data_IF_997831510060
#
_entry.id   IF_997831510060
#
_cell.length_a   1.000
_cell.length_b   1.000
_cell.length_c   1.000
_cell.angle_alpha   90.00
_cell.angle_beta   90.00
_cell.angle_gamma   90.00
#
_symmetry.space_group_name_H-M   'P 1'
#
loop_
_entity.id
_entity.type
_entity.pdbx_description
1 polymer ?
#
# COMPACT_ATOMS: atom_id res chain seq x y z
N UNK A 1 -9.69 15.55 10.33
CA UNK A 1 -8.46 14.26 9.31
C UNK A 1 -7.96 13.62 9.80
N UNK A 2 -7.90 12.16 9.09
CA UNK A 2 -7.25 11.47 8.90
C UNK A 2 -6.07 10.76 8.48
N UNK A 3 -4.71 10.58 8.86
CA UNK A 3 -3.22 10.52 8.19
C UNK A 3 -3.23 8.89 8.35
N UNK A 4 -2.80 8.77 7.38
CA UNK A 4 -2.41 7.07 6.77
C UNK A 4 -0.91 6.76 6.07
N UNK A 5 -0.23 6.08 6.02
CA UNK A 5 1.01 5.91 5.46
C UNK A 5 0.88 4.44 5.10
N UNK A 6 1.27 4.04 4.09
CA UNK A 6 1.37 3.11 3.49
C UNK A 6 2.26 1.84 3.59
N UNK A 7 2.55 0.61 2.66
CA UNK A 7 3.84 -0.03 2.60
C UNK A 7 4.75 -0.37 3.74
N UNK A 8 4.71 0.00 5.02
CA UNK A 8 5.42 -0.42 6.38
C UNK A 8 6.94 0.06 5.81
N UNK A 9 7.31 1.06 5.24
CA UNK A 9 8.54 1.36 5.19
C UNK A 9 9.26 1.96 6.93
N UNK A 10 10.48 1.86 6.75
CA UNK A 10 11.60 2.14 7.57
C UNK A 10 11.02 3.56 8.44
N UNK A 11 11.32 4.53 7.30
CA UNK A 11 11.38 5.78 7.95
C UNK A 11 9.44 6.35 8.24
N UNK A 12 8.82 5.09 8.20
CA UNK A 12 7.60 5.54 9.50
C UNK A 12 7.99 5.32 10.77
N UNK A 13 8.89 4.86 11.18
CA UNK A 13 8.96 4.95 12.40
C UNK A 13 10.62 6.37 13.04
N UNK A 14 11.24 6.27 12.14
CA UNK A 14 12.41 7.24 12.36
C UNK A 14 12.40 8.45 11.55
N UNK A 15 11.70 8.73 10.70
CA UNK A 15 11.05 10.47 10.06
C UNK A 15 9.55 10.45 10.65
N UNK A 16 8.76 9.57 10.62
CA UNK A 16 7.21 10.40 10.57
C UNK A 16 6.67 9.76 11.62
N UNK A 17 6.57 9.29 12.61
CA UNK A 17 6.16 9.06 14.03
C UNK A 17 6.58 10.30 14.70
N UNK A 18 8.11 10.31 15.03
CA UNK A 18 8.28 11.69 15.53
C UNK A 18 7.90 12.61 15.36
N UNK A 19 7.80 13.41 13.91
CA UNK A 19 7.23 14.49 13.84
C UNK A 19 5.74 14.97 14.08
N UNK A 20 4.96 13.18 14.04
CA UNK A 20 3.26 13.49 13.85
C UNK A 20 3.04 13.02 15.72
N UNK A 21 4.15 12.74 16.69
CA UNK A 21 4.30 12.83 18.04
C UNK A 21 4.83 13.72 18.29
N UNK A 22 5.35 15.04 17.89
CA UNK A 22 5.91 16.16 18.06
C UNK A 22 4.33 17.41 17.68
N UNK A 23 3.64 16.70 16.74
CA UNK A 23 2.66 17.57 16.67
C UNK A 23 1.02 16.79 17.52
N UNK A 24 1.30 16.07 18.29
CA UNK A 24 -0.22 15.12 18.92
C UNK A 24 -1.02 14.76 17.58
N UNK A 25 -0.46 14.63 16.74
CA UNK A 25 -1.50 14.27 15.69
C UNK A 25 -1.72 12.31 15.59
N UNK A 26 -2.49 11.95 15.98
CA UNK A 26 -2.58 10.74 15.80
C UNK A 26 -2.56 10.02 13.99
N UNK A 27 -2.21 8.80 14.08
CA UNK A 27 -2.31 8.25 12.62
C UNK A 27 -2.37 6.88 12.50
N UNK A 28 -2.49 6.21 11.21
CA UNK A 28 -2.67 4.60 11.38
C UNK A 28 -1.08 4.64 10.26
N UNK A 29 -0.68 3.42 10.14
CA UNK A 29 0.64 2.74 9.65
C UNK A 29 0.11 1.35 9.00
N UNK A 30 -0.03 1.23 7.81
CA UNK A 30 -0.71 0.54 7.24
C UNK A 30 0.77 -0.60 6.75
N UNK A 31 1.05 -2.20 6.94
CA UNK A 31 1.97 -2.91 6.82
C UNK A 31 1.61 -3.98 6.00
N UNK A 32 2.72 -4.69 5.33
CA UNK A 32 3.08 -5.95 4.64
C UNK A 32 3.20 -6.87 5.28
N UNK A 33 3.07 -7.80 5.59
CA UNK A 33 3.81 -8.87 6.49
C UNK A 33 4.31 -9.97 5.73
N UNK A 34 4.61 -9.61 4.44
CA UNK A 34 5.81 -10.33 3.40
C UNK A 34 6.96 -9.51 3.81
N UNK A 35 6.87 -8.17 4.07
CA UNK A 35 8.02 -7.04 3.87
C UNK A 35 8.63 -7.04 5.64
N UNK A 36 7.93 -7.49 6.39
CA UNK A 36 8.20 -6.94 7.46
C UNK A 36 9.51 -7.71 8.06
N UNK A 37 10.56 -7.34 8.66
CA UNK A 37 12.09 -7.99 9.37
C UNK A 37 12.61 -7.84 7.57
N UNK A 38 12.08 -7.48 6.66
CA UNK A 38 12.90 -7.19 5.64
C UNK A 38 13.05 -8.58 4.99
N UNK A 39 12.30 -9.13 5.21
CA UNK A 39 12.31 -10.61 4.53
C UNK A 39 12.31 -10.80 2.85
N UNK A 40 11.20 -9.86 2.35
CA UNK A 40 11.15 -9.74 0.71
C UNK A 40 10.92 -8.64 0.62
N UNK A 41 11.45 -8.07 -0.68
CA UNK A 41 11.62 -6.49 -1.31
C UNK A 41 10.36 -6.87 -2.17
N UNK A 42 9.43 -5.70 -2.47
CA UNK A 42 8.12 -4.92 -3.09
C UNK A 42 9.06 -5.28 -4.49
N UNK A 43 8.21 -5.92 -5.81
CA UNK A 43 8.60 -6.02 -7.21
C UNK A 43 9.33 -4.74 -7.96
N UNK A 44 8.38 -3.22 -7.11
CA UNK A 44 8.51 -2.15 -7.78
C UNK A 44 10.06 -1.71 -7.06
N UNK A 45 10.33 -2.02 -5.95
CA UNK A 45 11.80 -1.28 -5.36
C UNK A 45 12.74 -2.49 -6.26
N UNK A 46 12.57 -3.29 -6.27
CA UNK A 46 13.59 -4.14 -7.40
C UNK A 46 13.77 -3.74 -8.68
N UNK A 47 12.36 -3.64 -9.04
CA UNK A 47 12.60 -2.75 -10.60
C UNK A 47 13.27 -1.22 -10.44
N UNK A 48 13.44 -0.69 -9.56
CA UNK A 48 14.03 0.77 -8.95
C UNK A 48 15.22 0.38 -8.69
N UNK A 49 15.83 -0.46 -8.11
CA UNK A 49 17.17 -1.11 -7.84
C UNK A 49 18.26 -1.54 -8.90
N UNK A 50 16.80 -2.64 -9.82
CA UNK A 50 17.59 -3.12 -11.10
C UNK A 50 18.07 -1.87 -11.92
N UNK A 51 16.96 -0.86 -12.51
CA UNK A 51 17.38 0.56 -12.76
C UNK A 51 18.54 0.96 -12.56
N UNK A 52 18.29 1.34 -11.14
CA UNK A 52 19.68 2.34 -10.78
C UNK A 52 21.04 1.32 -10.90
N UNK A 53 20.85 0.61 -10.91
CA UNK A 53 22.21 -0.62 -10.70
C UNK A 53 22.86 -0.74 -12.25
N UNK A 54 21.47 -0.82 -13.44
CA UNK A 54 22.42 -1.15 -14.20
C UNK A 54 22.77 -0.11 -15.06
N UNK A 55 21.84 0.87 -14.96
CA UNK A 55 22.28 2.56 -15.41
C UNK A 55 24.01 3.03 -14.95
N UNK A 56 23.65 2.96 -13.87
CA UNK A 56 25.33 3.20 -13.23
C UNK A 56 26.39 2.33 -13.74
N UNK A 57 26.15 1.14 -14.23
CA UNK A 57 27.01 0.13 -15.00
C UNK A 57 26.96 0.67 -16.21
N UNK A 58 26.32 1.18 -17.02
CA UNK A 58 26.03 1.42 -18.24
C UNK A 58 25.42 0.28 -18.97
N UNK A 59 24.76 -0.69 -19.10
CA UNK A 59 24.39 -1.59 -18.72
C UNK A 59 22.86 -1.76 -19.24
N UNK A 60 22.58 -0.46 -19.03
CA UNK A 60 20.36 -0.84 -19.07
C UNK A 60 20.38 0.02 -20.25
N UNK A 61 19.91 -0.98 -21.24
CA UNK A 61 19.32 -0.73 -22.27
C UNK A 61 17.55 -0.24 -22.19
N UNK A 62 17.51 0.26 -23.62
CA UNK A 62 15.91 1.28 -23.39
C UNK A 62 14.72 0.18 -22.97
N UNK A 63 14.95 -1.33 -23.21
CA UNK A 63 13.61 -2.32 -23.68
C UNK A 63 14.06 -2.76 -22.67
N UNK A 64 14.57 -2.88 -21.24
CA UNK A 64 14.90 -3.47 -20.12
C UNK A 64 14.31 -2.53 -19.19
N UNK A 65 14.65 -1.00 -19.51
CA UNK A 65 14.20 0.27 -18.77
C UNK A 65 13.00 0.29 -18.77
N UNK A 66 12.16 -0.04 -19.99
CA UNK A 66 11.03 0.06 -20.08
C UNK A 66 10.01 -0.66 -19.37
N UNK A 67 10.85 -2.30 -19.44
CA UNK A 67 10.35 -3.31 -19.03
C UNK A 67 9.92 -3.35 -17.11
N UNK A 68 10.92 -2.72 -17.23
CA UNK A 68 10.91 -2.64 -15.60
C UNK A 68 9.76 -1.35 -14.94
N UNK A 69 9.89 -0.90 -15.77
CA UNK A 69 8.75 0.57 -15.02
C UNK A 69 7.49 0.24 -15.49
N UNK A 70 7.07 -0.95 -16.42
CA UNK A 70 6.13 -1.16 -16.35
C UNK A 70 5.62 -3.13 -15.78
N UNK A 71 6.26 -2.63 -14.94
CA UNK A 71 6.00 -4.02 -14.12
C UNK A 71 4.70 -3.94 -13.29
N UNK A 72 4.00 -4.75 -13.73
CA UNK A 72 2.99 -5.38 -12.21
C UNK A 72 2.81 -6.42 -11.37
N UNK A 73 2.29 -7.23 -11.13
CA UNK A 73 2.59 -8.46 -9.41
C UNK A 73 2.22 -9.23 -10.66
N UNK A 74 1.71 -9.88 -11.76
CA UNK A 74 1.77 -10.66 -12.30
C UNK A 74 3.24 -10.95 -13.13
N UNK A 75 3.92 -9.82 -13.43
CA UNK A 75 5.36 -9.71 -13.88
C UNK A 75 6.61 -9.94 -12.86
N UNK A 76 6.12 -9.74 -11.44
CA UNK A 76 6.93 -10.02 -10.70
C UNK A 76 8.39 -10.58 -10.70
N UNK A 77 7.98 -11.81 -11.28
CA UNK A 77 9.27 -12.64 -11.41
C UNK A 77 10.74 -12.16 -12.28
N UNK A 78 9.96 -11.37 -13.06
CA UNK A 78 10.90 -10.75 -14.60
C UNK A 78 12.01 -9.76 -13.91
N UNK A 79 11.52 -9.51 -12.40
CA UNK A 79 12.52 -8.31 -11.88
C UNK A 79 13.76 -9.49 -10.86
N UNK A 80 13.29 -10.69 -10.85
CA UNK A 80 13.97 -11.93 -10.44
C UNK A 80 15.15 -12.33 -11.10
N UNK A 81 14.90 -12.52 -12.66
CA UNK A 81 15.17 -13.10 -13.65
C UNK A 81 16.29 -12.21 -14.27
N UNK A 82 16.08 -11.03 -14.60
CA UNK A 82 16.84 -9.78 -14.74
C UNK A 82 17.94 -9.79 -13.64
N UNK A 83 17.61 -10.03 -12.35
CA UNK A 83 19.11 -9.87 -11.52
C UNK A 83 20.02 -10.81 -11.34
N UNK A 84 19.18 -12.11 -11.72
CA UNK A 84 20.54 -13.14 -11.64
C UNK A 84 20.71 -13.18 -12.94
N UNK A 85 20.28 -12.61 -14.15
CA UNK A 85 21.46 -12.27 -15.01
C UNK A 85 22.67 -11.60 -14.73
N UNK A 86 21.97 -10.75 -14.08
CA UNK A 86 23.32 -9.82 -13.51
C UNK A 86 24.57 -9.85 -12.13
N UNK A 87 23.86 -11.16 -11.71
CA UNK A 87 24.33 -11.49 -10.60
C UNK A 87 24.41 -10.31 -9.44
N UNK A 88 22.91 -9.85 -9.21
CA UNK A 88 22.49 -9.01 -8.43
C UNK A 88 21.68 -9.68 -7.18
N UNK A 89 22.23 -9.74 -5.91
CA UNK A 89 21.17 -10.35 -4.87
C UNK A 89 20.72 -9.12 -4.01
N UNK A 90 19.15 -9.21 -4.04
CA UNK A 90 18.19 -8.30 -3.31
C UNK A 90 18.33 -8.80 -1.56
N UNK A 91 18.54 -9.92 -0.91
CA UNK A 91 18.99 -10.15 0.33
C UNK A 91 20.49 -9.14 0.77
N UNK A 92 21.29 -8.85 -0.33
CA UNK A 92 22.23 -7.75 0.30
C UNK A 92 21.79 -6.80 0.79
N UNK A 93 20.80 -6.10 -0.10
CA UNK A 93 20.46 -5.26 -0.16
C UNK A 93 19.50 -4.63 0.68
N UNK A 94 18.44 -6.05 1.48
CA UNK A 94 18.38 -5.99 2.06
C UNK A 94 18.58 -6.08 3.27
N UNK A 95 20.07 -6.58 3.49
CA UNK A 95 20.79 -6.46 4.86
C UNK A 95 21.50 -4.91 4.97
N UNK A 96 21.84 -4.24 3.97
CA UNK A 96 22.62 -2.87 3.81
C UNK A 96 21.46 -1.91 4.21
N UNK A 97 20.28 -2.03 3.78
CA UNK A 97 19.68 -1.24 3.82
C UNK A 97 18.46 -1.09 4.72
N UNK A 98 17.90 -2.26 4.45
CA UNK A 98 16.34 -1.99 6.08
C UNK A 98 15.48 -1.33 5.58
N UNK A 99 14.97 -1.69 4.18
CA UNK A 99 13.82 -0.49 4.13
C UNK A 99 12.59 -0.80 4.46
N UNK A 100 12.25 -1.88 5.03
CA UNK A 100 10.81 -1.70 6.03
C UNK A 100 11.25 -2.15 7.39
N UNK A 101 9.78 -1.75 7.99
CA UNK A 101 9.71 -2.08 9.77
C UNK A 101 10.53 -3.30 10.03
N UNK A 102 11.39 -3.38 10.69
CA UNK A 102 11.28 -4.53 11.85
C UNK A 102 9.88 -5.11 12.60
N UNK A 103 9.95 -6.20 13.19
CA UNK A 103 8.36 -6.59 14.30
C UNK A 103 8.51 -5.08 14.91
N UNK A 104 9.86 -4.96 15.85
CA UNK A 104 10.55 -4.25 16.96
C UNK A 104 10.27 -2.75 16.31
N UNK A 105 10.35 -2.34 15.73
CA UNK A 105 9.43 -0.86 15.66
C UNK A 105 8.66 -0.82 15.20
N UNK A 106 7.77 -1.95 14.92
CA UNK A 106 6.19 -1.75 14.93
C UNK A 106 5.44 -1.62 16.13
N UNK A 107 5.99 -2.35 16.98
CA UNK A 107 5.99 -3.11 18.67
C UNK A 107 5.95 -1.39 18.85
N UNK A 108 7.29 -0.56 18.69
CA UNK A 108 7.45 1.22 19.41
C UNK A 108 6.80 2.07 18.64
N UNK A 109 6.10 1.73 17.70
CA UNK A 109 4.98 2.57 17.06
C UNK A 109 3.46 2.31 17.69
N UNK A 110 3.26 0.97 18.16
CA UNK A 110 2.14 0.51 18.88
C UNK A 110 2.34 1.86 20.14
N UNK A 111 3.85 1.19 21.00
CA UNK A 111 3.75 1.61 22.39
C UNK A 111 3.79 3.54 22.29
N UNK A 112 4.07 3.74 21.07
CA UNK A 112 4.25 5.30 21.03
C UNK A 112 2.58 6.00 20.56
N UNK A 113 1.14 4.58 20.73
CA UNK A 113 -0.11 5.23 20.45
C UNK A 113 -0.14 5.73 18.87
N UNK A 114 0.18 5.14 17.78
CA UNK A 114 -0.06 4.66 16.88
C UNK A 114 -0.66 3.42 16.47
N UNK A 115 -1.77 3.60 15.59
CA UNK A 115 -2.58 2.37 14.95
C UNK A 115 -1.69 1.63 13.70
N UNK A 116 -1.96 0.21 13.71
CA UNK A 116 -1.10 -0.56 12.84
C UNK A 116 -2.67 -1.33 12.20
N UNK A 117 -2.55 -1.18 10.52
CA UNK A 117 -3.20 -1.61 9.87
C UNK A 117 -2.91 -2.50 9.08
N UNK A 118 -3.28 -3.77 8.09
CA UNK A 118 -3.08 -4.41 7.31
C UNK A 118 -3.03 -3.67 5.90
N UNK A 119 -1.98 -4.24 4.98
CA UNK A 119 -1.92 -3.48 3.35
C UNK A 119 -1.44 -4.67 2.80
N UNK A 120 -2.42 -5.47 3.09
CA UNK A 120 -2.18 -6.69 1.84
C UNK A 120 -0.40 -7.86 2.32
N UNK A 121 -0.87 -8.95 1.89
CA UNK A 121 0.29 -9.66 2.21
C UNK A 121 1.60 -9.33 1.82
N UNK A 122 1.60 -8.95 0.41
CA UNK A 122 3.05 -8.60 -0.61
C UNK A 122 2.34 -7.49 -1.68
N UNK A 123 1.41 -6.41 -1.41
CA UNK A 123 0.98 -5.66 -1.99
C UNK A 123 0.62 -6.00 -3.85
N UNK A 124 0.07 -6.97 -3.76
CA UNK A 124 -0.56 -7.06 -5.59
C UNK A 124 -1.45 -5.82 -5.89
N UNK A 125 -1.69 -5.24 -7.07
CA UNK A 125 -2.98 -5.05 -7.99
C UNK A 125 -4.09 -5.79 -7.81
N UNK A 126 -4.77 -5.40 -7.05
CA UNK A 126 -5.97 -6.49 -6.67
C UNK A 126 -6.63 -6.58 -7.93
N UNK A 127 -7.03 -5.66 -8.98
CA UNK A 127 -7.60 -5.66 -10.12
C UNK A 127 -6.58 -6.78 -11.19
N UNK A 128 -6.02 -7.16 -10.85
CA UNK A 128 -5.39 -8.41 -11.58
C UNK A 128 -5.70 -9.93 -10.87
N UNK A 129 -6.24 -9.61 -10.05
CA UNK A 129 -6.14 -10.97 -9.07
C UNK A 129 -7.89 -11.47 -8.98
N UNK A 130 -7.93 -13.17 -9.02
CA UNK A 130 -9.11 -13.35 -8.83
C UNK A 130 -9.46 -13.16 -7.45
N UNK A 131 -10.71 -12.74 -6.94
CA UNK A 131 -11.48 -12.58 -5.86
C UNK A 131 -11.42 -13.58 -4.42
N UNK A 132 -11.15 -14.95 -5.26
CA UNK A 132 -10.59 -15.70 -3.68
C UNK A 132 -9.02 -15.34 -3.46
N UNK A 133 -8.29 -14.78 -4.54
CA UNK A 133 -7.18 -14.52 -3.55
C UNK A 133 -6.93 -12.99 -3.33
N UNK A 134 -7.84 -12.35 -3.84
CA UNK A 134 -8.17 -10.55 -3.41
C UNK A 134 -8.25 -10.43 -1.47
N UNK A 135 -9.68 -12.17 -1.47
CA UNK A 135 -9.79 -12.26 -0.12
C UNK A 135 -9.01 -12.70 1.16
N UNK A 136 -8.03 -14.03 0.24
CA UNK A 136 -7.03 -14.30 0.83
C UNK A 136 -5.85 -13.13 1.51
N UNK A 137 -5.45 -12.98 0.11
CA UNK A 137 -4.43 -11.85 0.48
C UNK A 137 -4.95 -10.73 1.71
N UNK A 138 -6.41 -10.47 1.80
CA UNK A 138 -6.23 -9.39 2.78
C UNK A 138 -6.81 -10.38 4.32
N UNK A 139 -7.57 -11.06 4.22
CA UNK A 139 -7.34 -11.70 5.56
C UNK A 139 -6.25 -12.32 5.99
N UNK A 140 -5.78 -13.56 5.70
CA UNK A 140 -4.03 -13.49 5.71
C UNK A 140 -3.16 -12.20 6.53
N UNK A 141 -3.16 -11.19 6.02
CA UNK A 141 -2.77 -9.72 6.04
C UNK A 141 -3.34 -9.48 7.82
N UNK A 142 -4.24 -9.51 7.56
CA UNK A 142 -5.55 -8.92 9.32
C UNK A 142 -4.81 -9.78 10.21
N UNK A 143 -5.24 -10.87 9.82
CA UNK A 143 -4.52 -11.96 11.03
C UNK A 143 -3.19 -12.41 11.39
N UNK A 144 -2.43 -11.88 10.59
CA UNK A 144 -1.06 -12.08 10.82
C UNK A 144 -0.63 -10.18 11.46
N UNK A 145 -0.96 -9.40 11.17
CA UNK A 145 -1.03 -8.09 12.20
C UNK A 145 -1.70 -8.23 13.52
N UNK A 146 -2.89 -9.07 13.57
CA UNK A 146 -3.64 -9.11 14.70
C UNK A 146 -2.70 -9.95 15.83
N UNK A 147 -2.58 -11.26 15.35
CA UNK A 147 -1.35 -11.97 15.84
C UNK A 147 -0.45 -12.00 16.18
N UNK A 148 0.30 -11.34 15.53
CA UNK A 148 1.97 -10.54 15.64
C UNK A 148 2.22 -9.92 16.51
N UNK A 149 1.44 -8.84 16.93
CA UNK A 149 1.27 -7.67 17.45
C UNK A 149 0.30 -7.84 18.78
N UNK A 150 -0.53 -8.75 18.95
CA UNK A 150 -1.63 -8.79 19.54
C UNK A 150 -2.42 -7.58 19.88
N UNK A 151 -2.64 -6.79 18.80
CA UNK A 151 -3.61 -5.27 18.64
C UNK A 151 -5.41 -6.25 18.14
N UNK A 152 -5.99 -5.34 17.95
CA UNK A 152 -7.10 -5.62 17.29
C UNK A 152 -7.35 -4.89 16.14
N UNK A 153 -6.67 -6.04 15.30
CA UNK A 153 -6.88 -4.80 13.57
C UNK A 153 -8.53 -4.33 13.31
N UNK A 154 -8.46 -3.70 13.39
CA UNK A 154 -9.84 -3.02 12.47
C UNK A 154 -9.19 -1.77 11.29
N UNK A 155 -8.12 -2.02 10.58
CA UNK A 155 -8.24 -1.02 9.34
C UNK A 155 -7.45 -2.57 8.12
N UNK A 156 -8.30 -1.87 7.37
CA UNK A 156 -7.27 -2.35 6.03
C UNK A 156 -7.01 -1.47 5.02
N UNK A 157 -6.00 -1.15 4.22
CA UNK A 157 -5.78 -0.29 3.20
C UNK A 157 -5.66 -1.41 1.62
N UNK A 158 -6.11 -0.94 0.67
CA UNK A 158 -5.95 -1.64 -0.35
C UNK A 158 -4.11 -1.16 -1.45
N UNK A 159 -3.56 -1.78 -1.49
CA UNK A 159 -2.37 -1.89 -2.43
C UNK A 159 -2.80 -0.85 -3.90
N UNK A 160 -2.23 0.34 -3.92
CA UNK A 160 -2.08 1.18 -5.10
C UNK A 160 -3.87 1.93 -5.03
N UNK A 161 -4.55 0.72 -5.43
CA UNK A 161 -6.56 1.06 -5.51
C UNK A 161 -7.25 0.09 -5.23
N UNK A 162 -8.32 -0.04 -4.63
CA UNK A 162 -9.51 -0.48 -4.73
C UNK A 162 -10.19 -0.72 -6.19
N UNK A 163 -9.65 -0.21 -7.15
CA UNK A 163 -9.97 -0.57 -8.24
C UNK A 163 -9.81 -2.08 -8.85
N UNK A 164 -11.10 -2.61 -9.54
CA UNK A 164 -11.26 -4.08 -9.43
C UNK A 164 -11.76 -4.84 -8.49
N UNK A 165 -11.77 -4.20 -7.33
CA UNK A 165 -12.40 -4.83 -5.60
C UNK A 165 -14.23 -4.63 -5.93
N UNK A 166 -14.62 -6.01 -6.12
CA UNK A 166 -16.25 -6.06 -6.57
C UNK A 166 -17.11 -5.99 -4.97
N UNK A 167 -18.33 -5.61 -5.40
CA UNK A 167 -19.14 -5.80 -4.34
C UNK A 167 -19.38 -6.99 -3.32
N UNK A 168 -19.15 -8.06 -3.77
CA UNK A 168 -19.45 -9.17 -3.05
C UNK A 168 -18.09 -9.48 -1.91
N UNK A 169 -16.40 -8.58 -2.46
CA UNK A 169 -15.44 -8.80 -1.90
C UNK A 169 -16.00 -8.11 -0.06
N UNK A 170 -16.40 -6.80 -0.13
CA UNK A 170 -16.96 -6.35 0.96
C UNK A 170 -18.07 -7.23 1.51
N UNK A 171 -18.77 -7.75 0.88
CA UNK A 171 -19.90 -8.80 1.95
C UNK A 171 -19.33 -9.85 2.70
N UNK A 172 -18.24 -10.30 1.67
CA UNK A 172 -17.74 -11.83 2.57
C UNK A 172 -16.61 -10.93 3.91
N UNK A 173 -16.18 -10.18 3.67
CA UNK A 173 -14.77 -9.43 4.40
C UNK A 173 -15.77 -9.06 5.29
N UNK A 174 -16.77 -8.33 5.49
CA UNK A 174 -17.72 -7.69 6.51
C UNK A 174 -18.17 -9.13 7.44
N UNK A 175 -17.98 -10.53 6.91
CA UNK A 175 -18.59 -12.08 7.34
C UNK A 175 -17.25 -12.15 8.36
N UNK A 176 -16.30 -12.25 8.10
CA UNK A 176 -15.32 -12.05 8.99
C UNK A 176 -14.74 -10.87 9.91
N UNK A 177 -15.44 -9.77 9.59
CA UNK A 177 -14.46 -8.48 9.83
C UNK A 177 -15.76 -7.20 9.95
N UNK A 178 -16.51 -7.86 10.41
CA UNK A 178 -17.68 -6.62 10.57
C UNK A 178 -17.14 -5.09 11.13
N UNK A 179 -16.57 -4.98 11.99
CA UNK A 179 -16.13 -3.81 11.90
C UNK A 179 -14.79 -3.24 11.52
N UNK A 180 -14.05 -3.59 10.96
CA UNK A 180 -12.75 -3.51 9.92
C UNK A 180 -13.65 -2.33 8.86
N UNK A 181 -12.60 -1.12 9.28
CA UNK A 181 -12.17 -0.26 8.13
C UNK A 181 -11.76 -0.49 7.42
N UNK A 182 -12.38 -0.19 5.56
CA UNK A 182 -11.53 -0.49 4.27
C UNK A 182 -11.00 0.50 4.05
N UNK A 183 -9.82 0.92 3.39
CA UNK A 183 -9.09 2.26 3.07
C UNK A 183 -8.60 2.39 0.86
N UNK A 184 -9.77 2.96 0.38
CA UNK A 184 -9.19 3.50 -1.24
C UNK A 184 -8.44 4.34 -1.50
N UNK A 185 -8.25 4.61 -2.74
CA UNK A 185 -7.54 5.73 -2.79
C UNK A 185 -8.17 6.57 -4.25
N UNK A 186 -9.09 6.68 -4.40
CA UNK A 186 -9.92 6.88 -5.82
C UNK A 186 -10.42 8.92 -5.11
N UNK A 187 -9.33 9.22 -4.36
CA UNK A 187 -10.07 10.77 -3.76
C UNK A 187 -10.82 10.71 -3.14
N UNK A 188 -11.60 11.96 -3.01
CA UNK A 188 -12.93 12.55 -2.44
C UNK A 188 -13.95 11.89 -3.42
N UNK A 189 -14.57 10.71 -2.80
CA UNK A 189 -16.07 9.96 -3.23
C UNK A 189 -16.50 9.47 -2.57
N UNK A 190 -17.61 9.38 -2.48
CA UNK A 190 -19.27 8.41 -1.79
C UNK A 190 -18.96 7.12 -1.89
N UNK A 191 -18.84 6.52 -1.23
CA UNK A 191 -18.99 4.69 -1.20
C UNK A 191 -20.74 4.28 -0.66
N UNK A 192 -20.65 3.08 -1.12
CA UNK A 192 -21.57 2.66 -0.83
C UNK A 192 -22.12 1.43 0.67
N UNK A 193 -20.71 1.36 0.67
CA UNK A 193 -20.27 0.44 2.31
C UNK A 193 -19.95 1.35 3.28
N UNK A 194 -20.29 1.55 4.28
CA UNK A 194 -20.17 2.37 5.24
C UNK A 194 -19.24 2.26 5.92
N UNK A 195 -18.38 1.42 6.04
CA UNK A 195 -16.60 0.73 6.78
C UNK A 195 -15.90 0.75 5.21
N UNK A 196 -16.31 1.51 3.99
CA UNK A 196 -15.18 1.80 3.16
C UNK A 196 -15.26 2.65 2.66
N UNK A 197 -13.79 3.52 3.33
CA UNK A 197 -13.28 5.14 2.96
C UNK A 197 -12.01 5.55 1.57
N UNK A 198 -12.93 6.43 1.12
CA UNK A 198 -11.96 6.80 -0.07
C UNK A 198 -10.74 7.46 0.25
N UNK A 199 -9.38 7.96 0.03
CA UNK A 199 -8.60 8.35 0.67
C UNK A 199 -7.87 9.27 -0.41
N UNK A 200 -7.28 10.37 -0.42
CA UNK A 200 -6.71 11.53 -1.16
C UNK A 200 -5.08 11.36 -0.92
N UNK A 201 -4.44 10.63 -1.98
CA UNK A 201 -3.10 10.69 -2.12
C UNK A 201 -2.18 12.16 -1.99
N UNK A 202 -1.37 11.80 -1.20
CA UNK A 202 -0.55 13.32 -0.81
C UNK A 202 0.57 13.65 -1.91
N UNK A 203 1.25 12.32 -2.50
CA UNK A 203 2.64 12.36 -3.27
C UNK A 203 2.13 12.51 -4.54
N UNK A 204 1.70 13.90 -4.50
CA UNK A 204 1.74 14.61 -6.09
C UNK A 204 2.65 15.47 -6.44
N UNK A 205 2.92 15.66 -7.36
CA UNK A 205 4.08 16.04 -8.26
C UNK A 205 4.20 17.90 -8.39
N UNK A 206 5.29 18.23 -8.04
CA UNK A 206 5.09 20.02 -7.65
C UNK A 206 4.07 20.74 -7.09
N UNK A 207 3.20 19.95 -6.03
CA UNK A 207 1.80 20.23 -5.44
C UNK A 207 2.31 20.26 -4.06
N UNK A 208 1.98 21.43 -2.72
CA UNK A 208 1.78 20.86 -1.61
C UNK A 208 0.55 20.49 -0.96
N UNK A 209 0.67 20.35 0.46
CA UNK A 209 -0.63 19.32 0.69
C UNK A 209 -1.95 20.12 0.62
N UNK A 210 -1.60 21.15 0.29
CA UNK A 210 -2.53 22.45 0.64
C UNK A 210 -3.47 22.94 -0.71
N UNK A 211 -2.59 22.83 -1.84
CA UNK A 211 -3.15 22.34 -3.35
C UNK A 211 -3.32 21.28 -3.81
N UNK A 212 -2.89 20.12 -2.78
CA UNK A 212 -3.60 18.74 -3.41
C UNK A 212 -4.99 18.94 -3.24
N UNK A 213 -5.07 19.18 -1.34
CA UNK A 213 -6.56 19.17 -1.27
C UNK A 213 -7.36 19.79 -1.64
N UNK A 214 -7.17 21.93 -1.98
CA UNK A 214 -7.99 22.27 -2.92
C UNK A 214 -8.34 21.95 -4.12
N UNK A 215 -7.74 20.87 -4.79
CA UNK A 215 -7.91 20.55 -6.25
C UNK A 215 -8.41 19.89 -6.36
N UNK A 216 -8.31 18.60 -5.24
CA UNK A 216 -9.47 17.84 -4.90
C UNK A 216 -10.91 17.99 -4.85
N UNK A 217 -10.53 18.87 -3.65
CA UNK A 217 -12.29 19.75 -3.22
C UNK A 217 -12.56 20.04 -4.29
N UNK A 218 -12.05 20.81 -5.38
CA UNK A 218 -12.62 21.45 -6.56
C UNK A 218 -13.14 19.54 -7.47
N UNK A 219 -12.43 19.36 -7.57
CA UNK A 219 -12.54 18.02 -8.74
C UNK A 219 -13.48 17.20 -7.88
N UNK A 220 -13.92 16.96 -6.73
CA UNK A 220 -15.12 16.93 -6.19
C UNK A 220 -16.65 17.34 -6.82
N UNK A 221 -16.22 18.20 -6.54
CA UNK A 221 -17.76 19.72 -6.85
C UNK A 221 -18.40 19.68 -8.15
N UNK A 222 -17.31 19.13 -9.20
CA UNK A 222 -17.31 18.88 -10.46
C UNK A 222 -17.88 17.67 -10.72
N UNK A 223 -17.14 16.89 -10.53
CA UNK A 223 -17.78 14.87 -10.42
C UNK A 223 -19.46 15.16 -10.13
N UNK A 224 -19.10 15.57 -8.73
CA UNK A 224 -20.93 15.47 -8.19
C UNK A 224 -21.52 16.68 -9.16
N UNK A 225 -21.76 17.38 -9.88
CA UNK A 225 -22.53 18.15 -10.64
C UNK A 225 -22.92 16.89 -12.19
N UNK A 226 -21.63 16.36 -12.42
CA UNK A 226 -22.31 15.11 -13.37
C UNK A 226 -22.51 13.85 -12.68
N UNK A 227 -22.88 13.79 -11.17
CA UNK A 227 -23.31 12.61 -11.10
C UNK A 227 -22.21 11.57 -10.76
N UNK A 228 -20.63 11.73 -10.92
CA UNK A 228 -19.56 11.04 -10.75
C UNK A 228 -18.96 11.19 -9.61
N UNK A 229 -19.26 11.71 -8.68
CA UNK A 229 -18.79 11.58 -7.06
C UNK A 229 -18.73 10.14 -6.45
N UNK A 230 -19.32 9.72 -6.88
CA UNK A 230 -19.81 7.89 -6.09
C UNK A 230 -18.93 6.70 -6.62
N UNK A 231 -18.53 6.39 -6.08
CA UNK A 231 -17.85 5.23 -6.44
C UNK A 231 -18.90 4.08 -7.23
N UNK A 232 -19.35 3.02 -8.25
CA UNK A 232 -19.80 2.43 -8.87
C UNK A 232 -18.88 1.17 -9.42
N UNK A 233 -19.50 0.13 -8.63
CA UNK A 233 -18.76 -1.02 -8.73
C UNK A 233 -19.82 -2.08 -9.10
N UNK A 234 -19.18 -3.42 -9.64
CA UNK A 234 -19.79 -4.36 -10.39
C UNK A 234 -20.45 -5.39 -8.82
N UNK A 235 -21.56 -5.94 -9.34
CA UNK A 235 -21.80 -7.15 -8.54
C UNK A 235 -21.15 -8.23 -8.85
N UNK A 236 -20.32 -8.55 -8.15
CA UNK A 236 -19.51 -10.34 -8.50
C UNK A 236 -20.59 -10.83 -8.85
N UNK A 237 -20.20 -11.68 -9.63
CA UNK A 237 -21.18 -13.20 -10.18
C UNK A 237 -20.52 -14.23 -9.41
#
# INVERSE_FOLDING_TARGET
>A
MFLSFDDGLSEMNHVVAPILKKKSVPAVFFINPAFVDNKNLFFRHKASILIEYLSKNKILDFITKTQLKSLNYLQQNLADEIANQHQINFDNYLQQNTPYLTKTEIEQLIHQGFDIGAHSWDHPQYELLPQSVQIEQTIRSIDYVTSAFQVEVQSFAFPFTDYGVQNNFFRILAQYYPESLTFGCAGLKNEIFPNHIQRVPMEVKDLNAQQVLSAELCYYNIKKFFGKDKIVRADGI
#
